data_IF_004717200020
#
_entry.id   IF_004717200020
#
_cell.length_a   1.000
_cell.length_b   1.000
_cell.length_c   1.000
_cell.angle_alpha   90.00
_cell.angle_beta   90.00
_cell.angle_gamma   90.00
#
_symmetry.space_group_name_H-M   'P 1'
#
loop_
_entity.id
_entity.type
_entity.pdbx_description
1 polymer ?
#
# COMPACT_ATOMS: atom_id res chain seq x y z
N UNK A 1 -9.52 -2.58 -12.74
CA UNK A 1 -9.25 -4.21 -12.44
C UNK A 1 -9.80 -4.48 -11.20
N UNK A 2 -10.55 -6.02 -11.10
CA UNK A 2 -10.36 -6.59 -10.18
C UNK A 2 -9.16 -7.57 -9.74
N UNK A 3 -8.00 -6.99 -8.70
CA UNK A 3 -7.02 -7.78 -8.58
C UNK A 3 -7.70 -9.71 -8.14
N UNK A 4 -7.12 -11.00 -8.22
CA UNK A 4 -7.40 -12.29 -8.68
C UNK A 4 -6.51 -12.45 -7.05
N UNK A 5 -6.98 -13.16 -6.42
CA UNK A 5 -5.93 -14.23 -5.36
C UNK A 5 -4.52 -14.51 -6.31
N UNK A 6 -4.61 -14.84 -6.88
CA UNK A 6 -3.82 -15.99 -7.70
C UNK A 6 -2.34 -15.25 -8.28
N UNK A 7 -3.07 -13.81 -8.56
CA UNK A 7 -2.40 -12.56 -8.99
C UNK A 7 -1.42 -11.90 -8.04
N UNK A 8 -1.87 -12.11 -7.37
CA UNK A 8 -1.23 -11.34 -5.54
C UNK A 8 -0.03 -12.23 -5.22
N UNK A 9 -0.85 -13.88 -5.08
CA UNK A 9 0.50 -14.57 -4.92
C UNK A 9 1.75 -14.83 -5.90
N UNK A 10 1.21 -14.78 -7.04
CA UNK A 10 1.91 -14.56 -8.34
C UNK A 10 3.33 -13.15 -8.08
N UNK A 11 2.31 -12.36 -7.84
CA UNK A 11 3.28 -10.89 -7.60
C UNK A 11 4.95 -10.52 -7.03
N UNK A 12 5.59 -10.66 -8.06
CA UNK A 12 7.50 -10.61 -7.12
C UNK A 12 7.20 -9.15 -6.35
N UNK A 13 8.03 -9.30 -4.97
CA UNK A 13 8.39 -7.79 -4.09
C UNK A 13 8.88 -6.76 -5.29
N UNK A 14 8.03 -5.69 -5.05
CA UNK A 14 8.84 -4.49 -5.66
C UNK A 14 7.18 -3.30 -5.61
N UNK A 15 7.93 -2.55 -6.76
CA UNK A 15 7.05 -1.16 -6.65
C UNK A 15 5.42 -1.51 -7.43
N UNK A 16 5.56 -2.62 -8.16
CA UNK A 16 3.45 -2.73 -8.27
C UNK A 16 3.11 -2.84 -7.26
N UNK A 17 3.63 -4.27 -6.27
CA UNK A 17 3.15 -4.84 -4.78
C UNK A 17 2.51 -3.64 -3.94
N UNK A 18 3.95 -2.92 -3.95
CA UNK A 18 4.21 -1.27 -2.98
C UNK A 18 2.25 -0.61 -3.09
N UNK A 19 2.42 -0.29 -4.22
CA UNK A 19 1.80 0.48 -5.02
C UNK A 19 0.23 -0.16 -5.05
N UNK A 20 0.07 -1.08 -4.64
CA UNK A 20 -1.28 -1.80 -3.88
C UNK A 20 -1.47 -1.90 -2.47
N UNK A 21 -0.10 -2.14 -2.24
CA UNK A 21 -0.19 -2.15 -0.49
C UNK A 21 -0.96 -0.30 -0.29
N UNK A 22 0.18 0.44 -0.60
CA UNK A 22 -0.40 2.07 -0.67
C UNK A 22 -1.65 2.09 -1.13
N UNK A 23 -2.51 2.10 -1.93
CA UNK A 23 -3.82 2.11 -2.38
C UNK A 23 -4.82 1.37 -1.74
N UNK A 24 -4.80 0.03 -1.30
CA UNK A 24 -5.54 -0.41 -0.74
C UNK A 24 -5.33 -0.56 0.61
N UNK A 25 -4.09 -0.85 1.43
CA UNK A 25 -4.15 -1.10 2.73
C UNK A 25 -3.95 0.89 3.45
N UNK A 26 -3.12 1.26 2.83
CA UNK A 26 -2.78 2.48 3.11
C UNK A 26 -4.07 3.82 3.26
N UNK A 27 -4.40 3.15 2.05
CA UNK A 27 -5.57 4.33 1.75
C UNK A 27 -4.77 6.11 1.12
N UNK A 28 -3.35 5.88 0.50
CA UNK A 28 -3.14 7.19 0.43
C UNK A 28 -3.46 7.53 -1.15
N UNK A 29 -3.90 8.81 -1.10
CA UNK A 29 -4.27 9.59 -2.03
C UNK A 29 -3.61 10.38 -2.75
N UNK A 30 -2.54 9.88 -4.07
CA UNK A 30 -1.98 10.30 -5.31
C UNK A 30 -2.38 11.55 -5.84
N UNK A 31 -1.63 12.77 -5.36
CA UNK A 31 -1.92 13.60 -6.07
C UNK A 31 -0.81 14.29 -6.95
N UNK A 32 -0.83 14.57 -8.33
CA UNK A 32 -0.15 15.12 -9.47
C UNK A 32 -0.12 16.79 -9.15
N UNK A 33 1.34 17.26 -9.31
CA UNK A 33 1.31 18.42 -9.00
C UNK A 33 2.51 19.10 -10.72
N UNK A 34 2.06 19.95 -10.79
CA UNK A 34 2.28 20.45 -12.13
C UNK A 34 3.25 20.87 -11.34
N UNK A 35 5.03 21.34 -11.94
CA UNK A 35 6.36 21.99 -11.45
C UNK A 35 7.25 22.55 -12.63
N UNK A 36 6.82 23.48 -13.61
CA UNK A 36 7.42 23.90 -14.56
C UNK A 36 7.24 22.55 -15.36
N UNK A 37 7.97 22.10 -16.06
CA UNK A 37 8.18 20.80 -16.83
C UNK A 37 7.99 19.56 -16.50
N UNK A 38 7.86 19.50 -14.84
CA UNK A 38 7.50 18.05 -15.22
C UNK A 38 6.36 17.77 -13.76
N UNK A 39 5.87 16.84 -13.71
CA UNK A 39 4.65 16.73 -12.60
C UNK A 39 5.26 15.48 -11.86
N UNK A 40 5.38 15.95 -10.20
CA UNK A 40 5.72 15.21 -9.43
C UNK A 40 4.67 14.81 -8.82
N UNK A 41 4.55 13.41 -8.22
CA UNK A 41 3.35 12.67 -7.59
C UNK A 41 3.95 13.26 -5.93
N UNK A 42 2.97 13.26 -5.23
CA UNK A 42 2.45 13.59 -3.69
C UNK A 42 1.39 12.73 -3.10
N UNK A 43 1.71 11.73 -2.07
CA UNK A 43 0.76 11.59 -1.57
C UNK A 43 0.03 12.03 0.27
N UNK A 44 -0.87 11.98 0.26
CA UNK A 44 -1.78 12.22 1.32
C UNK A 44 -2.54 10.70 1.65
N UNK A 45 -1.97 11.49 3.59
CA UNK A 45 -1.99 10.32 4.29
C UNK A 45 -3.76 10.35 4.80
N UNK A 46 -4.58 9.26 4.85
CA UNK A 46 -5.74 9.31 5.21
C UNK A 46 -5.77 10.53 6.70
N UNK A 47 -6.95 11.65 6.42
CA UNK A 47 -6.60 12.08 7.84
C UNK A 47 -5.99 13.34 7.59
N UNK A 48 -4.77 13.35 6.83
CA UNK A 48 -4.13 15.18 6.35
C UNK A 48 -4.63 15.62 5.94
N UNK A 49 -4.67 16.38 5.98
CA UNK A 49 -4.87 18.10 4.79
C UNK A 49 -4.40 17.91 3.37
N UNK A 50 -4.57 18.25 2.75
CA UNK A 50 -4.25 18.23 1.28
C UNK A 50 -3.26 19.08 0.93
N UNK A 51 -2.39 18.42 0.22
CA UNK A 51 -1.12 18.69 -0.10
C UNK A 51 -0.46 20.18 -0.54
N UNK A 52 -1.65 20.81 -1.06
CA UNK A 52 -1.46 22.28 -1.72
C UNK A 52 -1.66 22.92 -0.11
N UNK A 53 -2.29 22.63 0.63
CA UNK A 53 -2.47 23.47 2.21
C UNK A 53 -1.35 23.42 3.21
N UNK A 54 -0.27 22.99 2.57
CA UNK A 54 0.97 22.59 3.54
C UNK A 54 1.90 24.13 3.15
N UNK A 55 1.19 24.91 2.05
CA UNK A 55 1.74 26.06 1.66
C UNK A 55 0.78 27.36 2.55
N UNK A 56 1.47 28.83 2.40
CA UNK A 56 0.54 29.82 3.08
C UNK A 56 -0.25 30.50 1.59
N UNK A 57 0.21 30.43 0.62
CA UNK A 57 -0.88 30.61 -0.38
C UNK A 57 -1.13 29.54 -1.03
N UNK A 58 -1.48 28.69 -0.41
CA UNK A 58 -2.78 27.88 -0.69
C UNK A 58 -3.34 27.72 -1.92
N UNK A 59 -4.31 28.93 -2.12
CA UNK A 59 -5.43 29.12 -3.03
C UNK A 59 -4.68 29.72 -4.22
N UNK A 60 -3.51 29.69 -4.40
CA UNK A 60 -2.57 29.36 -5.78
C UNK A 60 -2.03 28.08 -5.75
N UNK A 61 -1.58 27.66 -5.00
CA UNK A 61 -0.91 26.27 -5.42
C UNK A 61 -1.99 25.32 -5.26
N UNK A 62 -3.17 25.41 -5.29
CA UNK A 62 -4.51 24.13 -5.54
C UNK A 62 -4.15 24.33 -6.83
N UNK A 63 -4.29 25.62 -7.85
CA UNK A 63 -4.44 25.06 -9.43
C UNK A 63 -3.45 24.35 -9.84
N UNK A 64 -2.45 24.10 -9.62
CA UNK A 64 -1.22 22.96 -10.06
C UNK A 64 -1.27 21.36 -9.52
N UNK A 65 -2.12 21.06 -8.59
CA UNK A 65 -3.05 20.01 -7.78
C UNK A 65 -4.09 19.18 -8.70
N UNK A 66 -3.75 18.22 -9.08
CA UNK A 66 -4.93 17.03 -9.02
C UNK A 66 -5.06 15.64 -8.65
N UNK A 67 -5.81 15.21 -8.21
CA UNK A 67 -5.89 13.35 -7.67
C UNK A 67 -5.48 13.04 -8.95
N UNK A 68 -4.56 11.56 -9.18
CA UNK A 68 -4.37 11.14 -9.89
C UNK A 68 -4.51 9.48 -9.85
N UNK A 69 -5.06 8.49 -10.89
CA UNK A 69 -5.42 6.79 -10.07
C UNK A 69 -4.02 6.54 -10.11
N UNK A 70 -3.92 5.80 -9.54
CA UNK A 70 -2.73 4.76 -9.26
C UNK A 70 -2.35 4.58 -10.35
N UNK A 71 -3.17 3.72 -11.12
CA UNK A 71 -2.63 3.39 -12.86
C UNK A 71 -2.12 3.95 -13.98
N UNK A 72 -2.60 5.62 -13.39
CA UNK A 72 -2.10 6.54 -13.98
C UNK A 72 -0.44 7.37 -13.75
N UNK A 73 -0.10 6.31 -12.79
CA UNK A 73 1.23 7.07 -12.64
C UNK A 73 2.25 6.67 -13.26
N UNK A 74 2.85 7.18 -14.01
CA UNK A 74 4.38 6.25 -15.09
C UNK A 74 5.10 7.16 -14.38
N UNK A 75 6.28 6.12 -14.04
CA UNK A 75 7.41 6.60 -13.64
C UNK A 75 8.04 7.26 -14.48
N UNK A 76 8.30 7.08 -15.96
CA UNK A 76 9.20 8.03 -16.97
C UNK A 76 8.39 9.42 -16.98
N UNK A 77 7.33 9.41 -16.58
CA UNK A 77 6.45 10.91 -16.80
C UNK A 77 6.58 11.34 -15.24
N UNK A 78 6.57 10.86 -14.27
CA UNK A 78 6.11 11.37 -12.80
C UNK A 78 7.28 11.48 -11.90
N UNK A 79 7.79 12.29 -11.40
CA UNK A 79 8.70 12.06 -10.20
C UNK A 79 8.05 12.01 -8.84
N UNK A 80 7.51 10.32 -8.60
CA UNK A 80 7.33 9.98 -7.64
C UNK A 80 8.13 10.25 -6.10
N UNK A 81 7.41 10.37 -5.39
CA UNK A 81 7.81 10.55 -3.95
C UNK A 81 7.45 10.38 -2.61
N UNK A 82 8.21 9.39 -2.20
CA UNK A 82 7.55 9.16 -0.41
C UNK A 82 6.92 7.39 -0.66
N UNK A 83 7.27 6.77 -2.27
CA UNK A 83 6.88 5.29 -1.49
C UNK A 83 8.18 4.51 -1.09
N UNK A 84 7.61 3.98 -0.41
CA UNK A 84 8.60 2.97 0.37
C UNK A 84 8.41 1.53 0.17
N UNK A 85 9.62 0.51 0.72
CA UNK A 85 9.83 -0.53 0.06
C UNK A 85 9.18 -1.57 0.20
N UNK A 86 8.08 -1.06 1.21
CA UNK A 86 6.80 -2.36 2.11
C UNK A 86 7.50 -3.73 2.05
N UNK A 87 7.13 -4.65 0.36
CA UNK A 87 7.48 -5.41 0.21
C UNK A 87 9.17 -6.11 0.38
N UNK A 88 9.63 -5.00 0.49
CA UNK A 88 11.40 -5.68 0.60
C UNK A 88 12.20 -5.54 1.91
N UNK A 89 11.76 -4.68 2.73
CA UNK A 89 11.76 -4.19 4.08
C UNK A 89 10.78 -3.92 4.90
N UNK A 90 11.48 -5.09 5.96
CA UNK A 90 10.70 -5.23 7.55
C UNK A 90 10.37 -4.04 8.34
N UNK A 91 10.90 -3.14 8.23
CA UNK A 91 10.65 -1.65 8.98
C UNK A 91 9.39 -1.13 8.21
N UNK A 92 9.71 -1.35 6.96
CA UNK A 92 8.48 -0.39 6.05
C UNK A 92 6.91 -1.63 6.06
N UNK A 93 7.12 -3.03 6.25
CA UNK A 93 6.44 -4.25 6.10
C UNK A 93 5.42 -3.67 7.27
N UNK A 94 6.00 -3.47 8.62
CA UNK A 94 5.42 -3.23 10.10
C UNK A 94 4.34 -2.03 9.62
N UNK A 95 4.70 -1.35 9.31
CA UNK A 95 3.31 -0.50 9.14
C UNK A 95 2.52 -0.23 8.14
N UNK A 96 2.22 -1.27 7.53
CA UNK A 96 1.13 -2.27 7.31
C UNK A 96 0.71 -2.77 7.86
N UNK A 97 0.85 -4.09 8.44
CA UNK A 97 0.57 -4.48 10.03
C UNK A 97 0.04 -3.81 11.04
N UNK A 98 0.28 -2.41 11.01
CA UNK A 98 0.02 -1.38 12.05
C UNK A 98 -1.08 -0.87 11.53
N UNK A 99 -1.16 -0.84 10.34
CA UNK A 99 -2.15 -0.34 10.01
C UNK A 99 -3.79 -1.46 9.54
N UNK A 100 -3.39 -2.60 9.46
CA UNK A 100 -4.39 -4.01 10.01
C UNK A 100 -4.96 -3.72 11.21
N UNK A 101 -4.10 -3.69 12.16
CA UNK A 101 -4.55 -3.72 13.31
C UNK A 101 -5.55 -2.40 13.41
N UNK A 102 -4.86 -0.99 13.60
CA UNK A 102 -5.84 -0.45 13.25
C UNK A 102 -7.39 -0.02 12.65
N UNK A 103 -7.15 -0.96 11.54
CA UNK A 103 -8.54 -1.05 10.56
C UNK A 103 -9.29 -2.14 11.43
N UNK A 104 -8.77 -3.20 12.26
CA UNK A 104 -9.63 -4.42 12.96
C UNK A 104 -10.15 -3.66 14.13
N UNK A 105 -9.29 -2.61 14.67
CA UNK A 105 -9.62 -2.23 15.87
C UNK A 105 -10.83 -0.70 15.23
N UNK A 106 -10.88 -0.14 14.10
CA UNK A 106 -11.97 0.93 14.15
C UNK A 106 -12.92 0.89 12.99
N UNK A 107 -12.48 0.02 12.13
CA UNK A 107 -13.31 -0.08 11.16
C UNK A 107 -13.89 -1.46 10.64
N UNK A 108 -13.14 -3.07 10.68
CA UNK A 108 -13.79 -3.76 10.84
C UNK A 108 -13.10 -4.96 11.22
N UNK A 109 -14.10 -5.36 12.32
CA UNK A 109 -14.20 -6.53 13.21
C UNK A 109 -13.98 -8.16 12.17
N UNK A 110 -12.60 -8.56 12.43
CA UNK A 110 -12.51 -9.61 11.90
C UNK A 110 -11.16 -9.88 10.80
N UNK A 111 -11.20 -8.53 10.49
CA UNK A 111 -9.58 -8.18 9.67
C UNK A 111 -8.01 -9.04 10.03
N UNK A 112 -8.30 -9.25 11.18
CA UNK A 112 -7.00 -10.21 11.82
C UNK A 112 -7.16 -11.52 11.42
N UNK A 113 -8.52 -11.97 11.60
CA UNK A 113 -8.41 -13.10 11.61
C UNK A 113 -8.30 -13.67 9.82
N UNK A 114 -8.81 -13.03 9.54
CA UNK A 114 -8.46 -12.70 7.65
C UNK A 114 -7.22 -12.86 7.43
N UNK A 115 -6.66 -11.89 8.23
CA UNK A 115 -4.92 -11.66 7.56
C UNK A 115 -4.21 -12.88 8.23
N UNK A 116 -4.39 -13.44 9.21
CA UNK A 116 -3.67 -14.61 9.81
C UNK A 116 -3.94 -15.68 8.56
N UNK A 117 -5.14 -16.07 8.28
CA UNK A 117 -5.80 -16.99 7.10
C UNK A 117 -4.83 -16.54 5.84
N UNK A 118 -4.72 -15.66 5.43
CA UNK A 118 -4.17 -15.29 4.53
C UNK A 118 -2.73 -15.45 4.21
N UNK A 119 -2.16 -15.08 5.30
CA UNK A 119 -0.61 -15.29 5.57
C UNK A 119 -0.38 -16.45 5.98
N UNK A 120 -0.81 -17.24 6.57
CA UNK A 120 -1.03 -19.23 6.63
C UNK A 120 -0.95 -19.80 5.16
N UNK A 121 -1.41 -19.17 4.18
CA UNK A 121 -1.86 -19.46 3.13
C UNK A 121 -0.72 -19.14 2.06
N UNK A 122 -0.23 -17.55 1.83
CA UNK A 122 1.25 -17.45 1.48
C UNK A 122 2.26 -18.47 1.84
N UNK A 123 2.51 -18.50 3.20
CA UNK A 123 3.44 -19.41 3.74
C UNK A 123 3.29 -20.86 3.20
N UNK A 124 2.33 -21.15 3.31
CA UNK A 124 1.73 -22.96 3.17
C UNK A 124 2.57 -22.97 1.40
N UNK A 125 1.69 -21.85 0.84
CA UNK A 125 1.95 -22.42 -0.71
C UNK A 125 3.76 -22.05 -0.69
N UNK A 126 4.52 -21.33 -0.61
CA UNK A 126 5.67 -21.76 -0.41
C UNK A 126 6.80 -22.62 -0.18
N UNK A 127 5.74 -23.53 1.20
CA UNK A 127 7.09 -24.06 1.70
C UNK A 127 5.88 -25.61 2.08
N UNK A 128 4.98 -25.33 1.86
CA UNK A 128 3.87 -26.81 2.06
C UNK A 128 3.75 -26.97 3.39
N UNK A 129 3.84 -26.55 4.20
CA UNK A 129 3.71 -26.52 5.84
C UNK A 129 3.69 -25.04 6.69
N UNK A 130 2.98 -24.49 7.29
CA UNK A 130 2.52 -23.35 7.87
C UNK A 130 2.76 -23.55 9.61
N UNK A 131 4.08 -23.50 10.10
CA UNK A 131 4.20 -24.17 11.42
C UNK A 131 3.94 -22.19 11.83
N UNK A 132 3.52 -22.07 13.33
CA UNK A 132 3.78 -21.18 13.95
C UNK A 132 4.91 -19.88 13.86
N UNK A 133 6.02 -20.71 14.02
CA UNK A 133 7.33 -20.04 13.94
C UNK A 133 7.57 -19.32 12.89
N UNK A 134 6.26 -19.77 11.64
CA UNK A 134 7.11 -19.23 10.24
C UNK A 134 6.32 -17.95 10.08
N UNK A 135 4.85 -18.06 10.67
CA UNK A 135 4.18 -16.61 10.76
C UNK A 135 5.34 -14.98 11.52
N UNK A 136 5.92 -15.73 12.53
CA UNK A 136 6.43 -14.74 13.22
C UNK A 136 7.88 -14.31 12.25
N UNK A 137 8.51 -15.14 11.77
CA UNK A 137 9.59 -15.11 10.69
C UNK A 137 9.16 -14.78 9.28
N UNK A 138 7.74 -14.30 9.05
CA UNK A 138 7.17 -13.84 7.56
C UNK A 138 7.77 -12.57 7.25
N UNK A 139 8.36 -13.29 5.72
CA UNK A 139 8.96 -11.89 4.86
C UNK A 139 8.20 -10.75 4.62
N UNK A 140 8.38 -9.38 4.78
CA UNK A 140 8.04 -8.47 4.17
C UNK A 140 7.11 -8.54 2.80
N UNK A 141 7.18 -8.90 1.97
CA UNK A 141 6.51 -9.74 0.40
C UNK A 141 5.33 -10.34 1.00
N UNK A 142 5.59 -11.45 2.09
CA UNK A 142 4.44 -11.99 3.00
C UNK A 142 3.32 -11.80 3.37
N UNK A 143 3.68 -10.87 4.60
CA UNK A 143 3.01 -9.77 5.28
C UNK A 143 2.26 -9.18 4.18
N UNK A 144 2.53 -7.84 3.19
CA UNK A 144 2.03 -7.43 2.20
C UNK A 144 1.11 -8.24 1.54
N UNK A 145 1.51 -9.20 0.91
CA UNK A 145 0.77 -10.18 0.15
C UNK A 145 -0.52 -10.72 0.91
N UNK A 146 -0.34 -11.26 2.28
CA UNK A 146 -1.56 -11.67 2.97
C UNK A 146 -2.54 -10.38 3.11
N UNK A 147 -1.62 -9.06 3.73
CA UNK A 147 -2.53 -7.52 4.35
C UNK A 147 -3.70 -7.40 2.73
N UNK A 148 -2.96 -7.51 1.66
CA UNK A 148 -3.91 -6.98 0.63
C UNK A 148 -5.06 -8.17 -0.06
N UNK A 149 -4.32 -9.40 0.42
CA UNK A 149 -5.81 -10.40 0.39
C UNK A 149 -6.91 -10.03 1.74
N UNK A 150 -6.38 -10.04 2.31
CA UNK A 150 -7.83 -9.58 3.66
C UNK A 150 -8.32 -8.46 3.60
N UNK A 151 -7.82 -7.40 2.85
CA UNK A 151 -8.31 -6.31 2.58
C UNK A 151 -9.85 -6.21 1.64
N UNK A 152 -8.35 -7.11 0.45
CA UNK A 152 -9.67 -7.18 -0.50
C UNK A 152 -10.75 -8.66 -0.54
N UNK A 153 -10.64 -9.23 0.61
CA UNK A 153 -11.78 -10.11 0.62
C UNK A 153 -11.40 -10.97 -0.34
N UNK A 154 -10.35 -11.94 -0.60
CA UNK A 154 -9.35 -12.89 -1.61
C UNK A 154 -9.35 -14.38 -1.09
#
# INVERSE_FOLDING_TARGET
MTLTREEILAMEPGRQLNRLVQEHILKWIPWQEGRGDYTAIVYQNPGEREPYMRTQRWETAKERYSIIAYSDIDEMVHAVYGDKGWSTDISAAWEVEERILALYLNEQPGLIDDYIDSLMDVIRKEHGFSPAFRLAHATPEQRCKAALMAVLGL
#
